data_IF_254825283433
#
_entry.id   IF_254825283433
#
_cell.length_a   1.000
_cell.length_b   1.000
_cell.length_c   1.000
_cell.angle_alpha   90.00
_cell.angle_beta   90.00
_cell.angle_gamma   90.00
#
_symmetry.space_group_name_H-M   'P 1'
#
loop_
_entity.id
_entity.type
_entity.pdbx_description
1 polymer ?
#
# COMPACT_ATOMS: atom_id res chain seq x y z
N UNK A 1 -24.74 9.13 -4.98
CA UNK A 1 -24.20 9.88 -3.86
C UNK A 1 -22.88 9.53 -2.74
N UNK A 2 -21.71 9.57 -3.03
CA UNK A 2 -20.85 8.65 -2.05
C UNK A 2 -20.78 8.27 -0.51
N UNK A 3 -21.05 7.68 0.16
CA UNK A 3 -21.92 7.37 1.57
C UNK A 3 -20.31 7.09 1.83
N UNK A 4 -19.26 6.97 1.32
CA UNK A 4 -18.06 6.01 1.58
C UNK A 4 -17.18 6.40 2.72
N UNK A 5 -16.73 7.67 3.05
CA UNK A 5 -16.00 8.23 4.61
C UNK A 5 -16.72 7.99 5.34
N UNK A 6 -18.26 7.67 5.48
CA UNK A 6 -19.34 7.67 6.40
C UNK A 6 -19.12 6.42 6.65
N UNK A 7 -19.18 5.34 5.76
CA UNK A 7 -19.37 3.86 6.51
C UNK A 7 -18.05 3.73 6.69
N UNK A 8 -16.96 3.98 6.44
CA UNK A 8 -15.71 3.60 6.83
C UNK A 8 -15.66 4.10 8.16
N UNK A 9 -16.15 5.09 8.81
CA UNK A 9 -16.11 5.95 9.79
C UNK A 9 -17.19 5.44 11.49
N UNK A 10 -18.11 4.59 10.35
CA UNK A 10 -18.95 3.56 11.13
C UNK A 10 -18.71 2.14 11.66
N UNK A 11 -17.43 1.75 10.35
CA UNK A 11 -17.29 0.47 10.65
C UNK A 11 -15.93 0.57 11.73
N UNK A 12 -14.78 1.56 11.87
CA UNK A 12 -13.73 1.97 12.71
C UNK A 12 -14.90 2.18 14.07
N UNK A 13 -15.92 2.90 14.67
CA UNK A 13 -16.23 3.26 15.39
C UNK A 13 -17.50 2.59 15.88
N UNK A 14 -17.76 1.09 15.31
CA UNK A 14 -18.00 -0.18 15.71
C UNK A 14 -16.79 -1.24 16.05
N UNK A 15 -15.50 -1.03 15.29
CA UNK A 15 -14.85 -2.25 15.47
C UNK A 15 -14.32 -2.06 17.02
N UNK A 16 -13.98 -3.50 17.37
CA UNK A 16 -13.28 -3.77 19.26
C UNK A 16 -12.17 -2.81 19.23
N UNK A 17 -11.43 -2.40 18.41
CA UNK A 17 -10.04 -1.58 18.37
C UNK A 17 -10.12 -0.18 18.36
N UNK A 18 -11.94 0.16 18.36
CA UNK A 18 -11.84 1.37 18.28
C UNK A 18 -11.30 2.37 19.34
N UNK A 19 -11.35 1.98 20.24
CA UNK A 19 -10.51 2.83 21.88
C UNK A 19 -9.08 2.89 21.51
N UNK A 20 -8.29 2.08 20.62
CA UNK A 20 -6.96 1.11 20.42
C UNK A 20 -6.55 2.38 19.61
N UNK A 21 -7.38 2.60 18.25
CA UNK A 21 -7.23 3.81 17.51
C UNK A 21 -7.47 4.98 17.68
N UNK A 22 -8.49 5.31 18.60
CA UNK A 22 -8.50 6.49 19.39
C UNK A 22 -7.23 7.00 20.33
N UNK A 23 -6.81 5.86 21.29
CA UNK A 23 -5.56 6.64 21.99
C UNK A 23 -4.25 6.77 21.13
N UNK A 24 -4.35 5.49 20.07
CA UNK A 24 -3.24 6.15 19.21
C UNK A 24 -3.38 7.42 18.65
N UNK A 25 -4.48 7.70 18.24
CA UNK A 25 -4.34 9.48 17.81
C UNK A 25 -4.57 10.43 18.81
N UNK A 26 -5.06 10.01 19.83
CA UNK A 26 -4.77 11.26 20.79
C UNK A 26 -3.31 11.40 21.46
N UNK A 27 -2.20 10.45 21.94
CA UNK A 27 -1.18 10.34 21.58
C UNK A 27 -0.51 10.71 20.21
N UNK A 28 -0.80 10.13 19.01
CA UNK A 28 -0.03 11.16 17.97
C UNK A 28 -0.33 12.46 18.13
N UNK A 29 -1.95 13.31 18.32
CA UNK A 29 -1.95 14.67 18.60
C UNK A 29 -1.21 15.42 19.34
N UNK A 30 -0.77 14.60 20.95
CA UNK A 30 -0.55 15.27 21.80
C UNK A 30 1.40 15.58 21.47
N UNK A 31 1.94 14.19 20.40
CA UNK A 31 3.01 14.75 20.30
C UNK A 31 3.53 15.77 19.36
N UNK A 32 2.44 16.87 18.98
CA UNK A 32 2.29 17.75 18.47
C UNK A 32 3.11 18.93 19.33
N UNK A 33 2.13 19.03 20.88
CA UNK A 33 2.17 19.81 21.27
C UNK A 33 3.56 19.73 22.43
N UNK A 34 4.07 18.91 22.22
CA UNK A 34 5.24 18.27 23.45
C UNK A 34 6.44 19.00 23.19
N UNK A 35 7.20 19.52 22.94
CA UNK A 35 8.48 20.12 22.65
C UNK A 35 9.45 19.08 22.30
N UNK A 36 9.74 18.93 23.67
CA UNK A 36 11.16 17.80 23.71
C UNK A 36 10.78 16.00 23.49
N UNK A 37 9.86 15.33 24.22
CA UNK A 37 9.20 14.63 23.82
C UNK A 37 8.17 14.18 22.87
N UNK A 38 7.81 14.96 22.40
CA UNK A 38 6.82 15.21 21.51
C UNK A 38 7.06 14.14 20.09
N UNK A 39 8.27 13.90 19.52
CA UNK A 39 8.58 12.82 18.35
C UNK A 39 8.26 11.58 19.15
N UNK A 40 8.96 11.17 20.32
CA UNK A 40 8.40 10.42 20.99
C UNK A 40 6.77 9.69 21.03
N UNK A 41 6.47 10.88 21.63
CA UNK A 41 4.39 10.54 20.89
C UNK A 41 3.74 10.72 19.62
N UNK A 42 4.40 11.01 19.04
CA UNK A 42 4.38 10.78 17.26
C UNK A 42 4.27 9.24 17.02
N UNK A 43 5.22 8.91 17.12
CA UNK A 43 5.72 7.32 16.96
C UNK A 43 5.33 6.37 17.72
N UNK A 44 4.94 6.69 18.92
CA UNK A 44 4.29 5.83 19.44
C UNK A 44 3.22 5.21 19.27
N UNK A 45 2.49 7.05 19.32
CA UNK A 45 0.63 7.19 18.93
C UNK A 45 0.78 6.51 17.40
N UNK A 46 1.41 6.68 16.49
CA UNK A 46 1.15 6.48 15.25
C UNK A 46 1.11 4.81 14.68
N UNK A 47 2.42 4.13 15.98
CA UNK A 47 2.37 3.07 16.09
C UNK A 47 1.36 2.12 16.59
N UNK A 48 0.86 2.74 17.43
CA UNK A 48 -0.43 2.25 18.22
C UNK A 48 -1.08 1.58 17.17
N UNK A 49 -1.85 3.27 16.62
CA UNK A 49 -3.30 3.67 15.65
C UNK A 49 -2.47 2.32 14.13
N UNK A 50 -1.79 2.14 13.49
CA UNK A 50 -1.06 1.57 12.93
C UNK A 50 -1.50 -0.06 13.29
N UNK A 51 -0.83 -0.51 14.56
CA UNK A 51 -1.47 -1.90 14.78
C UNK A 51 -2.88 -2.37 15.08
N UNK A 52 -4.00 -1.31 15.76
CA UNK A 52 -5.19 -0.80 15.57
C UNK A 52 -5.89 -0.96 14.41
N UNK A 53 -5.33 -0.18 13.28
CA UNK A 53 -6.24 -0.12 11.74
C UNK A 53 -5.71 -1.96 11.03
N UNK A 54 -4.52 -1.90 11.33
CA UNK A 54 -4.42 -3.26 10.81
C UNK A 54 -5.14 -4.71 11.13
N UNK A 55 -5.30 -3.92 12.55
CA UNK A 55 -6.34 -5.31 13.34
C UNK A 55 -7.80 -5.14 13.02
N UNK A 56 -8.45 -3.61 12.47
CA UNK A 56 -9.94 -3.62 12.03
C UNK A 56 -10.04 -3.38 11.27
N UNK A 57 -9.33 -3.27 10.05
CA UNK A 57 -9.35 -3.98 8.77
C UNK A 57 -9.17 -5.43 8.51
N UNK A 58 -8.33 -5.89 9.10
CA UNK A 58 -8.16 -7.56 9.01
C UNK A 58 -9.72 -8.16 9.18
N UNK A 59 -10.76 -7.21 10.17
CA UNK A 59 -11.83 -7.79 10.71
C UNK A 59 -13.03 -7.40 9.72
N UNK A 60 -12.81 -6.70 8.77
CA UNK A 60 -14.21 -5.86 7.66
C UNK A 60 -13.05 -5.18 6.12
N UNK A 61 -12.45 -5.76 5.47
CA UNK A 61 -12.00 -5.41 4.62
C UNK A 61 -13.24 -4.73 3.52
N UNK A 62 -13.11 -3.35 3.42
CA UNK A 62 -14.05 -2.18 2.61
C UNK A 62 -14.20 -2.64 1.21
N UNK A 63 -14.89 -2.60 0.29
CA UNK A 63 -14.88 -3.33 -0.96
C UNK A 63 -14.34 -2.44 -2.19
N UNK A 64 -14.62 -0.85 -1.95
CA UNK A 64 -14.10 0.09 -2.48
C UNK A 64 -12.84 0.86 -1.57
N UNK A 65 -11.33 0.39 -1.98
CA UNK A 65 -10.79 0.98 -1.30
C UNK A 65 -9.50 2.12 -2.09
N UNK A 66 -9.08 1.98 -3.08
CA UNK A 66 -8.59 2.84 -3.88
C UNK A 66 -9.21 4.51 -3.56
N UNK A 67 -10.44 4.79 -4.14
CA UNK A 67 -10.90 6.34 -3.16
C UNK A 67 -10.83 6.41 -1.96
N UNK A 68 -10.99 5.72 -1.23
CA UNK A 68 -10.76 6.11 0.54
C UNK A 68 -9.21 6.65 0.81
N UNK A 69 -8.30 6.07 0.20
CA UNK A 69 -6.83 6.02 -0.07
C UNK A 69 -6.63 7.82 0.02
N UNK A 70 -7.31 8.00 -1.80
CA UNK A 70 -7.01 9.29 -2.29
C UNK A 70 -7.35 10.17 -1.38
N UNK A 71 -8.74 10.09 -0.35
CA UNK A 71 -9.30 10.92 0.40
C UNK A 71 -8.87 10.95 1.61
N UNK A 72 -8.09 9.72 2.15
CA UNK A 72 -7.52 10.23 3.39
C UNK A 72 -6.13 10.70 3.05
N UNK A 73 -5.60 10.68 2.04
CA UNK A 73 -3.62 11.16 1.77
C UNK A 73 -4.02 12.77 1.58
N UNK A 74 -4.95 13.39 0.75
CA UNK A 74 -5.93 14.70 0.37
C UNK A 74 -6.37 15.44 1.86
N UNK A 75 -6.46 15.02 2.57
CA UNK A 75 -7.11 15.08 3.99
C UNK A 75 -5.58 15.31 5.03
N UNK A 76 -5.26 14.47 4.63
CA UNK A 76 -3.61 14.46 5.57
C UNK A 76 -2.79 15.57 4.83
N UNK A 77 -2.48 15.65 3.21
CA UNK A 77 -2.59 16.82 2.53
C UNK A 77 -2.47 17.96 2.66
N UNK A 78 -4.21 18.36 3.34
CA UNK A 78 -4.38 19.87 3.62
C UNK A 78 -4.42 20.07 4.84
N UNK A 79 -4.02 18.76 5.71
CA UNK A 79 -3.57 19.12 7.28
C UNK A 79 -2.16 19.78 7.28
N UNK A 80 -1.24 19.51 6.65
CA UNK A 80 -0.20 20.28 6.83
C UNK A 80 -0.16 21.17 5.80
N UNK A 81 -0.91 21.36 5.27
CA UNK A 81 -1.24 22.73 4.30
C UNK A 81 -1.85 23.77 5.42
N UNK A 82 -2.64 23.49 6.29
CA UNK A 82 -3.38 24.31 7.34
C UNK A 82 -2.60 24.69 8.41
N UNK A 83 -1.40 23.46 9.00
CA UNK A 83 -0.70 23.80 10.22
C UNK A 83 0.45 25.17 9.62
N UNK A 84 0.62 25.29 8.19
CA UNK A 84 1.39 26.90 7.99
C UNK A 84 0.61 27.96 8.39
N UNK A 85 -0.78 28.06 8.46
CA UNK A 85 -1.25 29.27 9.17
C UNK A 85 -1.00 29.65 10.79
N UNK A 86 -0.49 30.31 11.11
CA UNK A 86 -0.45 30.40 12.29
C UNK A 86 -1.76 30.76 13.30
N UNK A 87 -1.55 29.86 14.58
CA UNK A 87 -2.35 30.16 15.55
C UNK A 87 -3.53 29.30 15.03
N UNK A 88 -4.16 29.00 14.13
CA UNK A 88 -5.22 28.47 13.72
C UNK A 88 -4.79 26.68 13.08
N UNK A 89 -3.74 27.08 12.49
CA UNK A 89 -2.74 25.54 12.23
C UNK A 89 -2.65 25.14 13.51
N UNK A 90 -1.75 25.66 14.42
CA UNK A 90 -1.47 24.64 14.99
C UNK A 90 -2.47 24.14 16.11
N UNK A 91 -3.81 24.14 16.16
CA UNK A 91 -4.75 23.43 16.78
C UNK A 91 -5.98 22.89 16.08
N UNK A 92 -5.74 22.78 14.64
CA UNK A 92 -6.57 22.60 13.77
C UNK A 92 -5.90 21.56 12.55
N UNK A 93 -4.40 21.96 12.55
CA UNK A 93 -3.48 21.35 11.71
C UNK A 93 -3.89 19.20 12.56
N UNK A 94 -2.50 19.34 13.59
CA UNK A 94 -2.38 18.23 14.09
C UNK A 94 -4.01 17.68 13.95
N UNK A 95 -4.93 17.54 14.03
CA UNK A 95 -6.19 17.19 14.35
C UNK A 95 -6.67 16.38 12.79
N UNK A 96 -6.39 17.20 11.63
CA UNK A 96 -6.82 17.03 10.73
C UNK A 96 -5.86 15.90 9.96
N UNK A 97 -4.65 16.52 10.30
CA UNK A 97 -3.28 15.33 9.77
C UNK A 97 -3.92 14.01 10.21
N UNK A 98 -3.77 13.88 11.79
CA UNK A 98 -4.02 12.46 12.25
C UNK A 98 -5.22 11.79 12.06
N UNK A 99 -6.23 12.64 11.89
CA UNK A 99 -7.30 12.33 10.93
C UNK A 99 -7.29 11.46 9.09
N UNK A 100 -6.56 12.69 8.68
CA UNK A 100 -6.81 11.88 7.35
C UNK A 100 -5.39 10.69 7.10
N UNK A 101 -4.49 10.52 8.35
CA UNK A 101 -3.66 9.41 8.51
C UNK A 101 -4.18 8.34 9.06
N UNK A 102 -5.34 8.16 10.05
CA UNK A 102 -6.28 7.53 10.27
C UNK A 102 -6.35 6.45 9.51
N UNK A 103 -7.45 7.87 8.92
CA UNK A 103 -8.20 7.00 7.22
C UNK A 103 -6.85 6.24 5.82
N UNK A 104 -6.28 7.07 6.40
CA UNK A 104 -4.63 6.31 4.84
C UNK A 104 -4.66 4.68 5.62
N UNK A 105 -4.45 4.93 6.41
CA UNK A 105 -3.60 3.39 7.19
C UNK A 105 -4.89 2.76 7.09
N UNK A 106 -6.46 2.56 7.13
CA UNK A 106 -7.24 1.87 7.15
C UNK A 106 -7.21 1.30 5.94
N UNK A 107 -7.60 1.98 4.73
CA UNK A 107 -7.96 1.83 3.18
C UNK A 107 -6.20 1.45 2.71
N UNK A 108 -5.31 1.58 3.20
CA UNK A 108 -4.05 0.98 3.36
C UNK A 108 -3.78 -0.16 3.40
N UNK A 109 -4.52 -0.80 4.72
CA UNK A 109 -4.44 -2.50 5.03
C UNK A 109 -5.60 -2.94 4.51
N UNK A 110 -6.45 -2.24 4.30
CA UNK A 110 -7.57 -2.55 3.17
C UNK A 110 -6.90 -3.10 1.79
N UNK A 111 -6.58 -2.61 1.45
CA UNK A 111 -5.68 -2.40 0.10
C UNK A 111 -4.59 -3.93 -0.05
N UNK A 112 -3.65 -3.80 1.24
CA UNK A 112 -2.80 -4.96 1.17
C UNK A 112 -3.45 -6.15 1.42
N UNK A 113 -4.32 -6.05 2.45
CA UNK A 113 -5.26 -7.16 2.59
C UNK A 113 -6.07 -7.69 1.12
N UNK A 114 -6.87 -6.93 0.39
CA UNK A 114 -7.13 -7.25 -1.05
C UNK A 114 -6.13 -8.13 -2.06
N UNK A 115 -5.15 -7.10 -1.83
CA UNK A 115 -3.81 -8.15 -3.21
C UNK A 115 -3.38 -9.21 -2.58
N UNK A 116 -3.33 -9.75 -1.21
CA UNK A 116 -2.98 -10.57 -0.41
C UNK A 116 -4.18 -12.26 -0.82
N UNK A 117 -5.35 -11.72 -1.05
CA UNK A 117 -6.50 -12.22 -1.29
C UNK A 117 -6.79 -12.61 -2.98
N UNK A 118 -6.11 -11.78 -3.83
CA UNK A 118 -6.18 -11.58 -5.19
C UNK A 118 -5.23 -12.27 -5.91
N UNK A 119 -5.15 -13.60 -6.76
CA UNK A 119 -4.59 -14.41 -7.47
C UNK A 119 -3.22 -13.34 -9.00
N UNK A 120 -4.40 -12.04 -9.03
CA UNK A 120 -3.44 -11.11 -9.66
C UNK A 120 -2.31 -10.62 -9.58
N UNK A 121 -1.77 -10.85 -8.25
CA UNK A 121 -0.77 -10.63 -7.27
C UNK A 121 0.57 -11.64 -8.04
N UNK A 122 0.06 -12.85 -8.03
CA UNK A 122 0.98 -14.04 -8.37
C UNK A 122 1.70 -13.33 -9.87
N UNK A 123 -0.07 -13.02 -10.83
CA UNK A 123 1.00 -12.73 -11.87
C UNK A 123 1.79 -11.09 -11.88
N UNK A 124 1.59 -10.52 -10.94
CA UNK A 124 2.72 -8.83 -10.60
C UNK A 124 4.01 -9.66 -10.42
N UNK A 125 3.83 -10.45 -9.65
CA UNK A 125 5.34 -11.14 -9.07
C UNK A 125 6.33 -12.20 -9.97
N UNK A 126 5.22 -12.83 -10.80
CA UNK A 126 5.74 -13.34 -12.55
C UNK A 126 5.93 -12.59 -12.99
N UNK A 127 5.64 -10.99 -13.15
CA UNK A 127 6.02 -10.10 -13.84
C UNK A 127 6.63 -9.11 -13.62
N UNK A 128 7.44 -9.30 -12.36
CA UNK A 128 8.24 -8.32 -11.68
C UNK A 128 10.15 -8.93 -11.71
N UNK A 129 9.52 -10.69 -11.79
CA UNK A 129 10.70 -11.80 -11.46
C UNK A 129 10.92 -11.90 -13.10
N UNK A 130 10.16 -11.40 -13.96
CA UNK A 130 10.55 -11.76 -15.28
C UNK A 130 11.51 -10.59 -15.95
N UNK A 131 10.80 -9.44 -15.37
CA UNK A 131 11.85 -8.18 -15.25
C UNK A 131 13.04 -7.89 -14.80
N UNK A 132 13.12 -8.76 -13.20
CA UNK A 132 14.66 -8.83 -12.72
C UNK A 132 15.65 -9.88 -13.62
N UNK A 133 15.02 -10.72 -13.85
CA UNK A 133 15.44 -12.34 -14.03
C UNK A 133 16.19 -11.59 -15.90
N UNK A 134 15.56 -10.44 -16.66
CA UNK A 134 16.07 -9.88 -17.79
C UNK A 134 17.00 -9.07 -17.24
N UNK A 135 17.62 -8.40 -15.98
CA UNK A 135 18.43 -7.21 -15.88
C UNK A 135 19.48 -8.17 -14.83
N UNK A 136 19.79 -9.35 -14.75
CA UNK A 136 21.12 -10.32 -14.13
C UNK A 136 21.37 -11.50 -15.41
N UNK A 137 21.19 -11.14 -16.57
CA UNK A 137 21.82 -11.32 -17.86
C UNK A 137 23.66 -10.83 -17.99
N UNK A 138 24.01 -11.54 -17.40
CA UNK A 138 25.92 -11.30 -17.91
C UNK A 138 26.29 -11.06 -18.66
N UNK A 139 27.37 -9.60 -19.09
CA UNK A 139 28.18 -9.01 -19.65
C UNK A 139 29.26 -10.60 -20.09
N UNK A 140 28.59 -10.98 -21.24
CA UNK A 140 29.93 -11.74 -22.02
C UNK A 140 30.29 -10.90 -22.99
N UNK A 141 31.60 -10.21 -22.79
CA UNK A 141 32.16 -9.32 -23.49
C UNK A 141 33.24 -10.11 -24.43
N UNK A 142 33.85 -9.43 -25.61
CA UNK A 142 33.58 -9.68 -26.98
C UNK A 142 34.65 -10.60 -27.56
N UNK A 143 34.97 -10.78 -29.18
CA UNK A 143 35.81 -11.05 -29.93
C UNK A 143 36.02 -12.45 -29.75
N UNK A 144 36.82 -12.97 -31.07
CA UNK A 144 36.57 -13.14 -32.38
C UNK A 144 37.14 -14.38 -33.19
N UNK A 145 36.67 -14.73 -34.11
CA UNK A 145 36.99 -15.28 -35.20
C UNK A 145 37.98 -17.31 -34.34
N UNK A 146 36.81 -18.35 -35.08
CA UNK A 146 36.76 -18.98 -35.92
C UNK A 146 35.72 -20.55 -35.59
N UNK A 147 35.04 -21.64 -36.74
CA UNK A 147 35.68 -22.00 -37.93
C UNK A 147 34.69 -21.90 -38.70
N UNK A 148 34.56 -23.01 -40.45
CA UNK A 148 34.15 -24.30 -40.69
C UNK A 148 33.10 -25.00 -39.44
N UNK A 149 32.50 -25.66 -40.16
CA UNK A 149 32.32 -26.39 -41.55
C UNK A 149 29.98 -26.37 -41.51
N UNK A 150 30.11 -26.10 -42.73
CA UNK A 150 28.25 -26.68 -42.66
C UNK A 150 28.77 -27.87 -44.13
N UNK A 151 28.19 -28.42 -43.77
CA UNK A 151 26.95 -28.96 -44.80
C UNK A 151 25.91 -30.46 -43.83
N UNK A 152 24.59 -30.80 -44.10
CA UNK A 152 23.81 -30.84 -45.33
C UNK A 152 22.39 -31.18 -44.81
N UNK A 153 21.29 -30.44 -45.96
CA UNK A 153 20.13 -30.56 -45.77
C UNK A 153 19.22 -31.85 -45.97
N UNK A 154 18.25 -32.19 -46.04
CA UNK A 154 16.44 -31.94 -45.76
C UNK A 154 15.80 -32.87 -45.40
N UNK A 155 14.24 -32.28 -45.05
CA UNK A 155 13.12 -33.84 -45.00
C UNK A 155 12.61 -34.45 -44.08
N UNK A 156 11.79 -35.00 -44.16
CA UNK A 156 10.60 -34.75 -44.56
C UNK A 156 9.46 -34.73 -43.23
N UNK A 157 8.08 -33.91 -43.61
CA UNK A 157 6.78 -34.71 -43.16
C UNK A 157 6.06 -35.39 -43.26
N UNK A 158 5.11 -36.03 -42.70
CA UNK A 158 3.78 -36.88 -42.58
C UNK A 158 3.28 -37.26 -41.16
N UNK A 159 2.09 -36.35 -41.24
CA UNK A 159 1.08 -36.99 -41.07
C UNK A 159 0.31 -38.29 -40.74
N UNK A 160 -0.47 -38.61 -39.43
CA UNK A 160 -1.53 -39.74 -39.33
C UNK A 160 -2.54 -38.85 -38.10
N UNK A 161 -3.66 -39.33 -37.89
CA UNK A 161 -4.27 -39.37 -37.37
C UNK A 161 -5.27 -40.12 -37.17
N UNK A 162 -6.38 -40.64 -36.21
CA UNK A 162 -7.25 -41.97 -36.38
C UNK A 162 -6.24 -42.37 -35.36
N UNK A 163 -6.86 -43.25 -33.90
CA UNK A 163 -8.40 -44.12 -33.71
C UNK A 163 -8.86 -43.96 -32.46
N UNK A 164 -9.75 -43.88 -32.56
CA UNK A 164 -11.16 -44.49 -31.97
C UNK A 164 -11.25 -44.40 -30.43
#
# INVERSE_FOLDING_TARGET
>A
MSEQPLEVFKQISTSQNFLLILVGAVFWILGYYVWFIGPFFMVAGFALTIIATAQAAMSKPVSSVLPGLLIGGLIQIVGYYILLIPVVGLFIGPVIIVFGGVLLLFYAFSVALQRIDIPVVKNLEDFLESQQKKKDEPKAEPEDVTTEVVPEKPSEDDTESTEQ
#
